data_IF_890985512986
#
_entry.id   IF_890985512986
#
_cell.length_a   1.000
_cell.length_b   1.000
_cell.length_c   1.000
_cell.angle_alpha   90.00
_cell.angle_beta   90.00
_cell.angle_gamma   90.00
#
_symmetry.space_group_name_H-M   'P 1'
#
loop_
_entity.id
_entity.type
_entity.pdbx_description
1 polymer ?
#
# COMPACT_ATOMS: atom_id res chain seq x y z
N UNK A 1 -54.91 43.98 -16.96
CA UNK A 1 -53.16 43.82 -15.73
C UNK A 1 -52.29 43.12 -16.58
N UNK A 2 -51.25 43.69 -16.21
CA UNK A 2 -49.83 43.87 -16.79
C UNK A 2 -49.50 42.52 -16.81
N UNK A 3 -48.68 41.29 -17.68
CA UNK A 3 -47.65 40.81 -17.68
C UNK A 3 -46.62 40.84 -17.77
N UNK A 4 -46.03 40.61 -16.69
CA UNK A 4 -44.54 40.78 -17.11
C UNK A 4 -43.71 39.87 -17.72
N UNK A 5 -43.07 39.62 -18.42
CA UNK A 5 -42.13 39.12 -19.52
C UNK A 5 -41.09 39.03 -19.13
N UNK A 6 -39.93 37.83 -18.18
CA UNK A 6 -38.88 38.18 -17.74
C UNK A 6 -38.04 37.42 -19.16
N UNK A 7 -37.22 38.40 -19.81
CA UNK A 7 -36.20 37.26 -21.13
C UNK A 7 -34.98 37.15 -20.27
N UNK A 8 -34.32 36.08 -20.12
CA UNK A 8 -33.15 35.55 -19.91
C UNK A 8 -32.32 35.03 -21.03
N UNK A 9 -31.20 36.70 -21.01
CA UNK A 9 -30.04 36.57 -22.33
C UNK A 9 -29.20 35.48 -22.00
N UNK A 10 -29.08 34.29 -22.85
CA UNK A 10 -27.83 33.31 -23.34
C UNK A 10 -26.72 34.12 -23.77
N UNK A 11 -25.90 34.31 -23.23
CA UNK A 11 -24.47 34.43 -23.92
C UNK A 11 -23.86 33.46 -23.88
N UNK A 12 -23.72 32.86 -25.45
CA UNK A 12 -22.81 31.73 -26.08
C UNK A 12 -21.19 32.48 -25.90
N UNK A 13 -20.58 31.65 -25.36
CA UNK A 13 -19.07 32.24 -25.86
C UNK A 13 -18.11 30.97 -26.38
N UNK A 14 -18.01 31.50 -27.41
CA UNK A 14 -17.38 30.60 -28.67
C UNK A 14 -16.24 30.76 -28.84
N UNK A 15 -15.27 29.37 -28.41
CA UNK A 15 -13.82 29.80 -28.24
C UNK A 15 -13.27 29.02 -29.52
N UNK A 16 -12.94 29.91 -30.54
CA UNK A 16 -12.51 28.64 -31.98
C UNK A 16 -11.43 27.97 -31.40
N UNK A 17 -10.89 26.90 -32.45
CA UNK A 17 -9.86 26.30 -32.72
C UNK A 17 -9.02 26.65 -33.05
N UNK A 18 -7.35 27.17 -32.19
CA UNK A 18 -5.71 27.31 -32.66
C UNK A 18 -5.30 25.45 -33.25
N UNK A 19 -4.87 25.32 -34.39
CA UNK A 19 -4.07 24.29 -34.70
C UNK A 19 -2.45 24.85 -34.80
N UNK A 20 -1.68 23.78 -34.66
CA UNK A 20 -0.56 23.86 -34.68
C UNK A 20 0.63 24.08 -35.49
N UNK A 21 1.79 24.69 -35.46
CA UNK A 21 2.78 23.68 -35.88
C UNK A 21 4.02 23.00 -35.03
N UNK A 22 4.83 22.51 -36.11
CA UNK A 22 6.33 21.44 -35.61
C UNK A 22 6.64 22.05 -34.78
N UNK A 23 7.67 21.37 -34.34
CA UNK A 23 9.19 20.99 -34.06
C UNK A 23 10.01 20.62 -32.91
N UNK A 24 10.35 19.62 -32.76
CA UNK A 24 12.22 20.12 -32.37
C UNK A 24 12.32 19.56 -30.66
N UNK A 25 12.40 18.38 -30.27
CA UNK A 25 13.93 17.24 -29.45
C UNK A 25 14.59 18.34 -28.37
N UNK A 26 14.05 17.28 -27.15
CA UNK A 26 15.43 17.89 -25.87
C UNK A 26 15.46 16.59 -25.24
N UNK A 27 16.54 16.19 -25.65
CA UNK A 27 17.59 15.33 -24.18
C UNK A 27 17.08 14.56 -23.53
N UNK A 28 17.41 13.42 -23.71
CA UNK A 28 17.32 12.26 -23.09
C UNK A 28 18.51 12.43 -21.64
N UNK A 29 18.05 12.56 -20.57
CA UNK A 29 19.22 13.06 -19.86
C UNK A 29 19.66 11.98 -19.20
N UNK A 30 20.74 11.89 -18.32
CA UNK A 30 21.65 11.07 -18.07
C UNK A 30 21.29 10.19 -16.88
N UNK A 31 21.31 8.85 -17.45
CA UNK A 31 21.43 7.50 -16.04
C UNK A 31 22.87 7.37 -15.20
N UNK A 32 23.29 8.05 -14.25
CA UNK A 32 24.05 8.77 -13.43
C UNK A 32 24.71 6.51 -13.03
N UNK A 33 25.05 6.27 -13.42
CA UNK A 33 25.88 4.92 -12.93
C UNK A 33 26.15 4.75 -11.30
N UNK A 34 26.06 3.76 -10.37
CA UNK A 34 26.00 3.90 -8.95
C UNK A 34 26.30 1.94 -9.13
N UNK A 35 27.68 2.07 -9.26
CA UNK A 35 28.80 1.23 -9.35
C UNK A 35 28.77 1.23 -7.59
N UNK A 36 29.09 -0.18 -6.89
CA UNK A 36 29.51 -0.44 -5.81
C UNK A 36 29.47 0.10 -4.53
N UNK A 37 29.19 -0.83 -3.37
CA UNK A 37 29.87 -1.38 -2.32
C UNK A 37 29.64 -2.82 -1.73
N UNK A 38 30.79 -3.64 -2.24
CA UNK A 38 31.69 -4.65 -1.22
C UNK A 38 30.53 -5.97 -1.08
N UNK A 39 30.64 -6.96 -1.63
CA UNK A 39 30.61 -8.66 -1.49
C UNK A 39 31.78 -8.74 -0.08
N UNK A 40 31.86 -8.97 0.97
CA UNK A 40 32.46 -9.69 1.77
C UNK A 40 32.48 -11.22 1.81
N UNK A 41 33.60 -11.74 1.25
CA UNK A 41 33.60 -13.21 1.63
C UNK A 41 33.59 -14.07 2.88
N UNK A 42 32.58 -14.56 3.18
CA UNK A 42 33.00 -15.56 4.22
C UNK A 42 32.48 -17.15 3.81
N UNK A 43 33.30 -17.88 3.78
CA UNK A 43 32.95 -19.49 3.60
C UNK A 43 32.74 -19.99 4.35
N UNK A 44 31.82 -20.79 4.45
CA UNK A 44 32.20 -22.75 5.08
C UNK A 44 30.53 -23.33 4.49
N UNK A 45 30.50 -24.57 4.79
CA UNK A 45 30.41 -25.56 3.24
C UNK A 45 29.41 -26.17 3.60
N UNK A 46 29.15 -27.13 1.99
CA UNK A 46 27.69 -27.65 1.34
C UNK A 46 27.61 -29.00 2.30
N UNK A 47 26.80 -29.29 2.23
CA UNK A 47 26.32 -30.62 2.15
C UNK A 47 24.50 -30.46 2.46
N UNK A 48 24.26 -31.18 0.41
CA UNK A 48 23.25 -31.99 0.47
C UNK A 48 21.41 -32.17 1.08
N UNK A 49 20.47 -31.50 -0.14
CA UNK A 49 19.48 -31.87 -0.09
C UNK A 49 18.54 -32.25 0.53
N UNK A 50 17.52 -31.33 0.14
CA UNK A 50 15.87 -30.95 -0.14
C UNK A 50 15.37 -30.29 -0.68
N UNK A 51 14.73 -30.25 -1.69
CA UNK A 51 14.70 -29.22 -2.51
C UNK A 51 13.85 -27.98 -2.09
N UNK A 52 14.26 -26.88 -1.61
CA UNK A 52 13.43 -26.22 -1.34
C UNK A 52 13.36 -24.85 -2.28
N UNK A 53 12.50 -24.79 -3.39
CA UNK A 53 12.34 -24.30 -4.47
C UNK A 53 12.31 -22.13 -3.96
N UNK A 54 13.31 -21.61 -4.29
CA UNK A 54 13.80 -20.59 -4.21
C UNK A 54 12.87 -19.96 -4.26
N UNK A 55 12.02 -19.22 -3.28
CA UNK A 55 11.10 -18.12 -3.61
C UNK A 55 11.99 -16.79 -3.05
N UNK A 56 12.19 -16.61 -4.50
CA UNK A 56 11.90 -14.99 -4.78
C UNK A 56 13.39 -14.12 -4.18
N UNK A 57 14.43 -14.73 -4.28
CA UNK A 57 15.60 -13.96 -3.96
C UNK A 57 15.96 -12.97 -5.69
N UNK A 58 15.64 -12.85 -6.14
CA UNK A 58 15.58 -12.08 -7.97
C UNK A 58 15.62 -10.66 -8.11
N UNK A 59 15.89 -10.55 -9.25
CA UNK A 59 15.32 -8.79 -9.69
C UNK A 59 13.70 -8.45 -9.35
N UNK A 60 12.74 -8.98 -9.53
CA UNK A 60 11.48 -9.00 -9.39
C UNK A 60 10.83 -8.65 -7.99
N UNK A 61 11.94 -9.07 -6.48
CA UNK A 61 11.56 -8.92 -5.30
C UNK A 61 11.55 -7.04 -5.09
N UNK A 62 12.92 -6.38 -5.27
CA UNK A 62 13.24 -5.22 -5.73
C UNK A 62 11.95 -4.34 -6.63
N UNK A 63 11.74 -4.62 -7.58
CA UNK A 63 10.42 -3.82 -8.34
C UNK A 63 9.32 -4.33 -7.52
N UNK A 64 8.87 -5.44 -6.84
CA UNK A 64 7.88 -5.97 -6.50
C UNK A 64 7.48 -4.92 -4.88
N UNK A 65 8.65 -4.78 -4.23
CA UNK A 65 8.67 -3.99 -3.07
C UNK A 65 8.86 -2.63 -3.57
N UNK A 66 8.92 -1.80 -4.69
CA UNK A 66 9.38 -0.72 -5.12
C UNK A 66 7.45 -0.48 -5.37
N UNK A 67 7.21 -1.28 -6.00
CA UNK A 67 5.69 -1.41 -6.54
C UNK A 67 4.58 -1.05 -5.51
N UNK A 68 5.11 -1.77 -4.28
CA UNK A 68 3.84 -1.57 -3.23
C UNK A 68 4.50 -0.53 -2.51
N UNK A 69 5.43 -0.05 -2.30
CA UNK A 69 5.83 1.63 -1.95
C UNK A 69 5.16 2.36 -2.86
N UNK A 70 5.21 2.63 -3.85
CA UNK A 70 4.91 3.70 -5.08
C UNK A 70 2.89 3.76 -4.70
N UNK A 71 2.23 2.65 -4.64
CA UNK A 71 0.71 2.37 -5.09
C UNK A 71 0.16 2.82 -3.50
N UNK A 72 1.11 2.59 -2.54
CA UNK A 72 1.05 3.43 -1.21
C UNK A 72 0.91 4.73 -1.79
N UNK A 73 2.03 5.09 -1.77
CA UNK A 73 2.47 6.82 -2.40
C UNK A 73 1.94 7.83 -2.93
N UNK A 74 0.99 6.76 -4.17
CA UNK A 74 0.08 7.72 -5.32
C UNK A 74 -0.86 7.28 -4.79
N UNK A 75 -1.34 6.95 -3.34
CA UNK A 75 -2.45 6.46 -2.50
C UNK A 75 -2.51 8.14 -1.61
N UNK A 76 -1.44 7.81 -1.03
CA UNK A 76 -1.29 9.12 -0.21
C UNK A 76 -1.49 10.24 -1.10
N UNK A 77 -0.62 10.50 -1.89
CA UNK A 77 -0.63 11.56 -2.47
C UNK A 77 -1.89 12.09 -3.08
N UNK A 78 -2.75 11.10 -3.73
CA UNK A 78 -4.40 11.37 -3.89
C UNK A 78 -5.07 12.26 -2.66
N UNK A 79 -4.95 11.06 -1.77
CA UNK A 79 -6.40 11.27 -0.48
C UNK A 79 -6.26 12.65 0.32
N UNK A 80 -4.59 12.41 0.53
CA UNK A 80 -4.02 13.44 1.45
C UNK A 80 -4.58 14.86 1.59
N UNK A 81 -4.25 15.08 -0.36
CA UNK A 81 -4.38 16.24 -0.90
C UNK A 81 -6.15 16.55 -1.01
N UNK A 82 -6.82 15.20 -1.62
CA UNK A 82 -8.03 15.44 -1.45
C UNK A 82 -8.74 15.78 -0.44
N UNK A 83 -8.06 15.63 0.86
CA UNK A 83 -9.14 15.30 1.92
C UNK A 83 -8.29 17.16 3.09
N UNK A 84 -7.38 17.59 2.09
CA UNK A 84 -7.29 18.59 2.72
C UNK A 84 -5.91 19.00 3.71
N UNK A 85 -5.47 17.82 3.65
CA UNK A 85 -4.13 17.34 4.29
C UNK A 85 -2.88 17.68 3.75
N UNK A 86 -1.69 17.19 4.40
CA UNK A 86 -0.25 17.19 3.90
C UNK A 86 0.18 15.84 2.98
N UNK A 87 0.69 15.55 2.01
CA UNK A 87 1.18 14.66 1.61
C UNK A 87 2.65 14.26 2.56
N UNK A 88 2.81 12.86 3.10
CA UNK A 88 3.80 12.36 3.74
C UNK A 88 4.00 11.58 2.94
N UNK A 89 5.31 11.07 2.06
CA UNK A 89 5.71 9.77 2.21
C UNK A 89 5.53 8.65 3.03
N UNK A 90 5.47 7.13 3.07
CA UNK A 90 5.57 6.06 3.41
C UNK A 90 7.30 5.57 2.99
N UNK A 91 8.07 4.81 3.61
CA UNK A 91 9.05 3.93 3.53
C UNK A 91 8.73 3.04 3.72
N UNK A 92 9.46 2.19 2.62
CA UNK A 92 9.64 0.45 2.45
C UNK A 92 10.28 -0.13 3.68
N UNK A 93 9.71 -0.67 4.50
CA UNK A 93 10.86 -1.17 5.70
C UNK A 93 11.44 -2.84 5.65
N UNK A 94 12.56 -3.38 5.46
CA UNK A 94 12.76 -4.66 5.37
C UNK A 94 12.02 -5.67 6.31
N UNK A 95 12.10 -5.07 8.10
CA UNK A 95 11.90 -5.93 8.78
C UNK A 95 10.71 -6.58 8.77
N UNK A 96 9.62 -5.19 8.65
CA UNK A 96 7.91 -5.24 8.59
C UNK A 96 7.70 -6.73 6.97
N UNK A 97 8.18 -6.56 6.22
CA UNK A 97 9.06 -7.27 5.15
C UNK A 97 8.65 -8.65 5.70
N UNK A 98 9.23 -9.21 6.30
CA UNK A 98 9.59 -10.21 7.03
C UNK A 98 8.90 -10.58 7.91
N UNK A 99 7.99 -9.54 8.63
CA UNK A 99 6.55 -9.65 9.64
C UNK A 99 5.42 -10.25 8.82
N UNK A 100 5.34 -9.49 7.50
CA UNK A 100 4.24 -9.30 6.96
C UNK A 100 4.11 -10.87 6.05
N UNK A 101 5.95 -11.44 5.73
CA UNK A 101 6.20 -12.84 5.12
C UNK A 101 5.80 -14.02 5.74
N UNK A 102 6.20 -13.57 6.74
CA UNK A 102 6.09 -14.76 7.94
C UNK A 102 4.13 -14.62 8.21
N UNK A 103 3.77 -13.82 8.28
CA UNK A 103 2.47 -13.50 8.46
C UNK A 103 1.13 -14.29 6.91
N UNK A 104 1.74 -14.20 6.22
CA UNK A 104 1.03 -14.52 4.82
C UNK A 104 1.64 -16.08 4.85
N UNK A 105 2.77 -16.33 4.98
CA UNK A 105 2.94 -18.12 5.30
C UNK A 105 1.69 -18.65 6.30
N UNK A 106 1.47 -18.19 7.36
CA UNK A 106 -0.18 -18.44 8.22
C UNK A 106 -1.02 -17.88 7.73
N UNK A 107 -1.40 -17.71 6.88
CA UNK A 107 -2.84 -17.10 6.44
C UNK A 107 -3.03 -18.17 5.08
N UNK A 108 -1.83 -18.47 4.37
CA UNK A 108 -1.81 -19.51 3.30
C UNK A 108 -1.95 -20.72 3.86
N UNK A 109 -1.63 -21.14 5.11
CA UNK A 109 -1.99 -22.67 5.57
C UNK A 109 -3.14 -23.66 5.28
N UNK A 110 -4.57 -22.43 6.32
CA UNK A 110 -5.67 -22.90 5.84
C UNK A 110 -6.32 -22.25 5.00
N UNK A 111 -6.26 -21.06 4.28
CA UNK A 111 -6.83 -19.68 3.45
C UNK A 111 -7.90 -19.00 4.30
N UNK A 112 -7.39 -18.33 5.35
CA UNK A 112 -8.76 -18.01 6.19
C UNK A 112 -8.12 -16.34 6.55
N UNK A 113 -8.48 -15.74 6.33
CA UNK A 113 -8.30 -14.57 5.88
C UNK A 113 -8.31 -13.62 7.32
N UNK A 114 -7.54 -13.60 8.29
CA UNK A 114 -7.58 -13.17 9.41
C UNK A 114 -6.61 -12.31 9.93
N UNK A 115 -6.67 -11.56 11.13
CA UNK A 115 -5.55 -10.61 11.66
C UNK A 115 -4.39 -11.34 12.66
N UNK A 116 -3.32 -11.24 12.69
CA UNK A 116 -2.04 -12.09 13.74
C UNK A 116 -2.53 -11.89 15.13
N UNK A 117 -2.39 -12.56 15.74
CA UNK A 117 -2.58 -12.73 17.39
C UNK A 117 -1.53 -11.44 17.81
N UNK A 118 -1.92 -11.56 19.32
CA UNK A 118 -1.17 -10.30 19.99
C UNK A 118 0.24 -11.09 19.73
N UNK A 119 0.09 -12.13 20.33
CA UNK A 119 1.81 -13.22 20.27
C UNK A 119 2.37 -12.74 19.04
N UNK A 120 1.99 -13.20 18.52
CA UNK A 120 2.76 -12.51 16.66
C UNK A 120 2.87 -11.41 16.44
N UNK A 121 2.07 -10.50 16.79
CA UNK A 121 2.40 -9.19 16.50
C UNK A 121 2.51 -8.24 18.08
N UNK A 122 2.78 -8.22 18.50
CA UNK A 122 3.52 -8.08 20.17
C UNK A 122 3.77 -6.18 20.05
N UNK A 123 4.30 -5.87 19.01
CA UNK A 123 4.86 -4.56 18.41
C UNK A 123 3.25 -3.57 18.27
N UNK A 124 2.44 -4.36 18.22
CA UNK A 124 1.37 -3.75 17.95
C UNK A 124 0.78 -3.08 16.36
N UNK A 125 1.68 -3.53 15.30
CA UNK A 125 1.70 -3.06 13.96
C UNK A 125 0.79 -3.02 13.06
N UNK A 126 0.34 -2.53 12.41
CA UNK A 126 -0.96 -1.79 11.75
C UNK A 126 -0.75 -3.38 10.47
N UNK A 127 -1.61 -3.95 10.49
CA UNK A 127 -1.94 -4.95 8.89
C UNK A 127 -3.06 -4.64 8.34
N UNK A 128 -2.50 -4.82 6.77
CA UNK A 128 -3.46 -5.03 5.91
C UNK A 128 -3.15 -6.80 4.99
N UNK A 129 -4.11 -7.49 5.06
CA UNK A 129 -4.29 -8.56 3.80
C UNK A 129 -5.04 -8.45 2.77
N UNK A 130 -4.50 -8.72 1.77
CA UNK A 130 -5.66 -9.54 0.57
C UNK A 130 -5.40 -11.14 0.44
N UNK A 131 -6.50 -11.80 0.37
CA UNK A 131 -6.53 -13.62 0.04
C UNK A 131 -7.01 -13.64 -1.13
N UNK A 132 -6.73 -14.74 -2.39
CA UNK A 132 -7.83 -15.24 -3.10
C UNK A 132 -7.32 -16.73 -3.82
N UNK A 133 -7.93 -17.26 -3.49
CA UNK A 133 -8.56 -19.21 -4.14
C UNK A 133 -8.49 -19.07 -5.74
N UNK A 134 -8.12 -20.05 -6.10
CA UNK A 134 -8.13 -20.60 -7.25
C UNK A 134 -7.25 -19.82 -8.89
N UNK A 135 -5.91 -18.88 -8.12
CA UNK A 135 -5.25 -18.31 -9.09
C UNK A 135 -3.83 -18.85 -8.53
N UNK A 136 -3.30 -19.38 -9.14
CA UNK A 136 -1.60 -19.40 -8.98
C UNK A 136 -0.57 -18.13 -8.85
N UNK A 137 -1.45 -16.95 -9.37
CA UNK A 137 -0.54 -16.13 -9.57
C UNK A 137 -0.99 -15.17 -8.15
N UNK A 138 -0.12 -14.01 -7.75
CA UNK A 138 -0.34 -13.08 -6.77
C UNK A 138 -0.62 -12.19 -7.54
N UNK A 139 -1.89 -11.32 -6.88
CA UNK A 139 -2.24 -9.43 -7.22
C UNK A 139 -1.40 -8.70 -7.44
N UNK A 140 -1.47 -7.75 -8.32
CA UNK A 140 -0.32 -7.05 -8.37
C UNK A 140 -0.55 -6.20 -6.99
N UNK A 141 0.60 -5.76 -6.60
CA UNK A 141 -0.13 -4.29 -5.70
C UNK A 141 -0.92 -2.96 -5.81
N UNK A 142 -1.04 -3.03 -7.08
CA UNK A 142 -2.19 -1.86 -7.48
C UNK A 142 -3.49 -2.74 -7.60
N UNK A 143 -3.59 -3.63 -7.91
CA UNK A 143 -5.24 -4.56 -7.69
C UNK A 143 -5.41 -4.68 -6.36
N UNK A 144 -4.19 -5.24 -5.49
CA UNK A 144 -4.75 -4.97 -4.16
C UNK A 144 -5.05 -3.86 -3.80
N UNK A 145 -4.06 -2.55 -3.86
CA UNK A 145 -4.57 -1.64 -3.79
C UNK A 145 -6.19 -0.95 -3.53
N UNK A 146 -6.62 -0.78 -5.13
CA UNK A 146 -7.82 -0.83 -5.59
C UNK A 146 -8.90 -1.33 -5.18
N UNK A 147 -8.76 -2.89 -4.46
CA UNK A 147 -9.67 -3.66 -3.93
C UNK A 147 -9.92 -2.78 -2.43
N UNK A 148 -8.75 -2.04 -1.58
CA UNK A 148 -9.39 -1.90 -0.23
C UNK A 148 -9.52 -0.21 -0.65
N UNK A 149 -9.30 0.71 -2.01
CA UNK A 149 -10.09 1.82 -2.53
C UNK A 149 -11.35 1.83 -2.92
N UNK A 150 -11.73 0.39 -3.04
CA UNK A 150 -13.31 0.69 -3.72
C UNK A 150 -14.17 0.34 -2.50
N UNK A 151 -13.41 0.04 -1.02
CA UNK A 151 -14.18 0.14 0.21
C UNK A 151 -14.70 1.65 0.61
N UNK A 152 -13.93 2.96 0.00
CA UNK A 152 -13.56 4.15 0.42
C UNK A 152 -15.30 4.45 0.99
N UNK A 153 -16.38 4.28 -0.24
CA UNK A 153 -17.48 4.77 -0.42
C UNK A 153 -18.55 4.31 1.00
N UNK A 154 -17.98 3.24 1.97
CA UNK A 154 -18.85 2.64 2.37
C UNK A 154 -18.23 3.02 4.19
N UNK A 155 -17.27 4.08 4.49
CA UNK A 155 -16.69 4.73 5.51
C UNK A 155 -16.14 3.60 6.07
N UNK A 156 -15.32 4.16 7.46
CA UNK A 156 -15.21 3.45 8.92
C UNK A 156 -16.13 2.42 9.46
N UNK A 157 -16.14 1.41 9.74
CA UNK A 157 -14.29 0.42 9.41
C UNK A 157 -14.64 -0.11 7.96
N UNK A 158 -15.36 -0.12 7.17
CA UNK A 158 -15.44 -1.06 6.03
C UNK A 158 -14.64 -0.77 5.20
N UNK A 159 -13.90 0.15 5.31
CA UNK A 159 -12.48 0.70 4.66
C UNK A 159 -11.34 0.75 5.28
N UNK A 160 -11.76 -0.12 6.44
CA UNK A 160 -10.31 -0.12 7.35
C UNK A 160 -8.87 -0.38 6.64
N UNK A 161 -8.62 -0.93 5.59
CA UNK A 161 -7.47 -1.20 5.38
C UNK A 161 -7.39 -0.11 4.34
N UNK A 162 -8.01 1.29 3.85
CA UNK A 162 -7.40 1.99 3.41
C UNK A 162 -6.82 3.09 4.08
N UNK A 163 -7.93 3.22 5.30
CA UNK A 163 -7.65 4.33 6.02
C UNK A 163 -6.46 4.16 6.72
N UNK A 164 -5.88 2.57 7.46
CA UNK A 164 -4.76 2.33 7.02
C UNK A 164 -3.53 2.73 6.23
N UNK A 165 -3.69 2.93 4.89
CA UNK A 165 -2.66 3.10 3.92
C UNK A 165 -2.27 4.47 4.44
N UNK A 166 -3.73 4.80 4.28
CA UNK A 166 -4.09 6.48 4.65
C UNK A 166 -3.68 7.55 5.59
N UNK A 167 -3.64 6.21 6.39
CA UNK A 167 -2.57 7.10 8.31
C UNK A 167 -1.66 8.22 7.82
N UNK A 168 -1.77 9.19 8.52
CA UNK A 168 -0.37 10.20 8.05
C UNK A 168 0.89 9.81 9.08
N UNK A 169 0.31 9.36 10.82
CA UNK A 169 1.33 8.95 11.05
C UNK A 169 1.90 7.76 11.04
N UNK A 170 1.66 6.76 10.06
CA UNK A 170 2.18 5.71 9.52
C UNK A 170 3.52 6.29 8.49
N UNK A 171 4.73 5.96 9.04
CA UNK A 171 6.24 6.09 8.26
C UNK A 171 6.37 5.31 7.61
N UNK A 172 6.22 3.91 7.71
CA UNK A 172 6.78 2.62 7.43
C UNK A 172 5.84 1.27 6.90
N UNK A 173 5.91 1.02 5.43
CA UNK A 173 5.57 -0.03 5.46
C UNK A 173 6.39 -1.02 4.67
N UNK A 174 6.18 -2.40 4.97
CA UNK A 174 6.51 -3.75 4.49
C UNK A 174 5.67 -5.15 4.39
N UNK A 175 5.18 -5.00 2.68
CA UNK A 175 4.61 -6.05 2.44
C UNK A 175 5.54 -7.06 2.05
N UNK A 176 4.62 -8.51 2.15
CA UNK A 176 4.89 -9.50 1.69
C UNK A 176 3.89 -10.65 0.69
N UNK A 177 4.25 -11.76 0.05
CA UNK A 177 3.46 -12.78 -0.45
C UNK A 177 3.74 -13.79 0.14
N UNK A 178 2.59 -14.87 0.12
CA UNK A 178 3.04 -16.39 0.39
C UNK A 178 2.01 -17.00 -0.41
N UNK A 179 2.10 -18.35 -1.27
CA UNK A 179 0.87 -18.71 -1.67
C UNK A 179 0.92 -20.55 -1.11
N UNK A 180 0.18 -21.15 -0.97
CA UNK A 180 0.15 -22.72 -0.69
C UNK A 180 -1.16 -23.43 -1.81
N UNK A 181 -0.73 -24.64 -1.93
CA UNK A 181 -1.88 -25.29 -2.45
C UNK A 181 -3.45 -25.69 -1.79
N UNK A 182 -3.95 -26.00 -2.13
CA UNK A 182 -5.20 -26.07 -1.15
C UNK A 182 -5.82 -27.13 -2.28
N UNK A 183 -5.68 -28.42 -1.91
CA UNK A 183 -5.94 -29.65 -2.93
C UNK A 183 -5.11 -29.31 -4.19
N UNK A 184 -5.49 -30.70 -5.24
CA UNK A 184 -4.69 -30.98 -6.23
C UNK A 184 -4.65 -29.66 -7.20
N UNK A 185 -5.84 -28.90 -7.37
CA UNK A 185 -5.95 -28.08 -8.31
C UNK A 185 -5.94 -26.58 -7.74
N UNK A 186 -6.07 -26.03 -6.93
CA UNK A 186 -6.41 -24.88 -6.49
C UNK A 186 -5.03 -23.84 -5.50
N UNK A 187 -4.68 -23.00 -5.58
CA UNK A 187 -3.92 -22.15 -4.87
C UNK A 187 -4.92 -21.37 -3.78
N UNK A 188 -3.98 -21.16 -2.77
CA UNK A 188 -4.58 -19.69 -1.38
C UNK A 188 -3.27 -18.86 -2.02
N UNK A 189 -3.17 -17.51 -2.30
CA UNK A 189 -2.30 -16.31 -2.45
C UNK A 189 -2.73 -15.65 -1.39
N UNK A 190 -1.92 -15.31 -0.75
CA UNK A 190 -1.63 -13.67 0.44
C UNK A 190 -0.94 -12.89 0.13
N UNK A 191 -1.39 -11.52 -0.03
CA UNK A 191 -0.61 -10.42 0.36
C UNK A 191 -0.95 -10.06 1.62
N UNK A 192 0.19 -9.71 2.27
CA UNK A 192 0.64 -8.79 3.71
C UNK A 192 1.07 -7.95 3.64
N UNK A 193 0.57 -6.57 4.08
CA UNK A 193 1.89 -5.14 4.34
C UNK A 193 1.24 -4.80 6.52
N UNK A 194 2.71 -5.41 6.59
CA UNK A 194 2.63 -4.23 7.98
C UNK A 194 3.15 -2.88 8.11
N UNK A 195 2.46 -2.35 9.11
CA UNK A 195 2.68 -0.72 9.12
C UNK A 195 3.18 -0.29 10.68
N UNK A 196 3.98 0.26 10.15
CA UNK A 196 4.64 1.53 11.63
C UNK A 196 4.96 2.90 11.19
N UNK A 197 4.42 3.92 12.41
CA UNK A 197 3.44 3.30 13.12
C UNK A 197 2.01 2.94 12.55
N UNK A 198 1.26 2.05 13.83
CA UNK A 198 0.29 1.66 13.50
C UNK A 198 -1.31 2.44 13.37
N UNK A 199 -2.36 2.36 12.52
CA UNK A 199 -3.43 3.56 12.66
C UNK A 199 -5.00 2.96 12.79
N UNK A 200 -5.46 3.58 11.88
CA UNK A 200 -6.88 3.10 12.47
C UNK A 200 -7.73 3.05 14.11
N UNK A 201 -6.88 4.19 14.80
CA UNK A 201 -7.66 4.16 16.67
C UNK A 201 -8.32 5.68 16.18
N UNK A 202 -8.53 5.90 17.57
CA UNK A 202 -9.22 7.00 18.02
C UNK A 202 -10.02 8.05 17.12
N UNK A 203 -10.93 7.18 16.53
CA UNK A 203 -11.53 7.54 15.71
C UNK A 203 -13.06 8.85 16.04
N UNK A 204 -13.00 8.22 17.72
CA UNK A 204 -14.12 9.39 18.75
C UNK A 204 -13.55 10.41 18.62
N UNK A 205 -12.45 10.99 18.30
CA UNK A 205 -11.95 12.42 18.84
C UNK A 205 -12.33 13.16 17.01
N UNK A 206 -12.84 12.52 16.31
CA UNK A 206 -13.46 12.90 15.13
C UNK A 206 -14.90 12.77 14.98
N UNK A 207 -15.08 12.81 15.76
CA UNK A 207 -17.44 12.62 15.74
C UNK A 207 -17.21 11.26 14.98
N UNK A 208 -16.66 10.16 15.89
CA UNK A 208 -16.98 8.44 15.74
C UNK A 208 -16.37 8.24 14.43
N UNK A 209 -16.96 7.10 13.67
CA UNK A 209 -16.89 6.87 12.51
C UNK A 209 -17.30 7.82 10.96
N UNK A 210 -18.27 8.87 11.41
CA UNK A 210 -18.65 9.56 10.25
C UNK A 210 -17.37 10.66 9.67
N UNK A 211 -16.83 10.87 10.31
CA UNK A 211 -15.74 11.82 9.94
C UNK A 211 -14.17 11.22 9.90
N UNK A 212 -13.96 9.78 9.29
CA UNK A 212 -13.14 9.05 8.90
C UNK A 212 -12.07 9.76 8.12
N UNK A 213 -12.14 10.43 7.43
CA UNK A 213 -11.36 11.16 6.72
C UNK A 213 -9.96 12.69 7.30
N UNK A 214 -10.82 12.70 8.75
CA UNK A 214 -9.82 13.93 9.27
C UNK A 214 -9.33 12.89 9.88
N UNK A 215 -9.59 11.92 10.39
CA UNK A 215 -8.64 11.10 11.32
C UNK A 215 -7.60 10.42 10.56
N UNK A 216 -7.29 9.97 9.36
CA UNK A 216 -6.57 9.11 8.20
C UNK A 216 -5.66 10.49 8.66
N UNK A 217 -6.29 11.93 8.59
CA UNK A 217 -5.48 12.93 8.27
C UNK A 217 -4.29 13.61 9.77
N UNK A 218 -5.22 13.54 10.84
CA UNK A 218 -4.90 14.19 11.67
C UNK A 218 -5.08 13.35 13.25
N UNK A 219 -4.84 11.88 12.92
CA UNK A 219 -5.26 10.84 14.26
C UNK A 219 -3.83 10.39 14.76
N UNK A 220 -3.83 10.34 16.10
CA UNK A 220 -2.31 10.01 16.26
C UNK A 220 -1.82 8.54 16.07
N UNK A 221 -0.57 8.31 16.47
CA UNK A 221 0.03 6.92 15.96
C UNK A 221 -0.56 5.87 17.21
N UNK A 222 -1.14 4.37 16.77
CA UNK A 222 -1.45 3.59 17.47
C UNK A 222 -1.13 2.78 18.09
N UNK A 223 -0.09 2.84 17.70
CA UNK A 223 1.78 2.26 18.43
C UNK A 223 2.80 3.27 18.53
N UNK A 224 3.39 2.52 19.49
CA UNK A 224 4.82 3.36 19.41
C UNK A 224 5.99 2.82 19.11
N UNK A 225 5.60 1.50 18.53
CA UNK A 225 6.68 1.08 17.79
C UNK A 225 7.35 1.19 17.04
N UNK A 226 8.40 0.88 16.37
CA UNK A 226 9.10 0.87 15.16
C UNK A 226 9.39 -0.38 14.38
N UNK A 227 9.59 -0.60 13.25
CA UNK A 227 10.34 -1.57 12.82
C UNK A 227 11.36 -1.94 13.58
N UNK A 228 11.72 -3.36 14.06
CA UNK A 228 12.67 -4.06 14.58
C UNK A 228 14.35 -3.44 14.37
N UNK A 229 14.26 -3.17 13.18
CA UNK A 229 15.89 -2.80 12.97
C UNK A 229 15.95 -0.81 12.90
N UNK A 230 14.68 -0.45 13.44
CA UNK A 230 15.03 0.98 13.79
C UNK A 230 14.69 1.32 15.26
N UNK A 231 15.35 2.24 15.97
CA UNK A 231 15.51 2.61 17.40
C UNK A 231 14.12 3.90 17.26
N UNK A 232 14.30 4.48 16.49
CA UNK A 232 13.59 5.46 16.19
C UNK A 232 12.39 5.72 15.13
N UNK A 233 11.18 6.64 15.66
CA UNK A 233 9.83 6.50 14.30
C UNK A 233 8.94 6.94 15.18
#
# INVERSE_FOLDING_TARGET
MKSITAAISILILSVAAVEQPDRAAAAIDHVESITEINDLHHHLPTTSSSSNRRIQSGPNAGKRMAAWRKVHNDARKKYHVEYGGSFTPIKFNMALKRDAEAWAKELVKDCNNRLPSSEFNEDGHGVNSAMRTGSRGFQSPNAVMKMWENKLQYGYPKNGAMTQVLWSKTGHVGCADASSAIGAEKTCTASVCFYAKAGNCAFGRFGGKGNWTQAVLYGPACSTACPSNLETC
#
